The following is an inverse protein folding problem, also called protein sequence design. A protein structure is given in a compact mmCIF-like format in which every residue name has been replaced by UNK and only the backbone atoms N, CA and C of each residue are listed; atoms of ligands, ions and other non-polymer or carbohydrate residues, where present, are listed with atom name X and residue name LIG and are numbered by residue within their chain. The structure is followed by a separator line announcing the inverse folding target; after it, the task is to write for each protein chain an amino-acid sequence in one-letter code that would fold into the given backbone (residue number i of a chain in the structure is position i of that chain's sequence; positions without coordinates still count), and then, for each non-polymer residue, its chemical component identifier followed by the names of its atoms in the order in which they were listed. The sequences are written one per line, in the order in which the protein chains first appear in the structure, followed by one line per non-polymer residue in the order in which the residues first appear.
data_IF_463631168468
#
_entry.id   IF_463631168468
#
_cell.length_a   1.000
_cell.length_b   1.000
_cell.length_c   1.000
_cell.angle_alpha   90.00
_cell.angle_beta   90.00
_cell.angle_gamma   90.00
#
_symmetry.space_group_name_H-M   'P 1'
#
loop_
_entity.id
_entity.type
_entity.pdbx_description
1 polymer ?
#
# COMPACT_ATOMS: atom_id res chain seq x y z
N UNK A 1 -28.19 1.18 10.77
CA UNK A 1 -28.45 3.00 11.07
C UNK A 1 -28.34 3.71 9.89
N UNK A 2 -29.14 4.44 9.32
CA UNK A 2 -29.45 5.56 8.26
C UNK A 2 -28.99 6.74 8.30
N UNK A 3 -27.48 6.50 7.95
CA UNK A 3 -26.66 7.90 7.47
C UNK A 3 -27.89 8.29 6.30
N UNK A 4 -27.74 9.82 6.05
CA UNK A 4 -28.21 10.27 5.17
C UNK A 4 -27.31 10.52 3.97
N UNK A 5 -28.16 10.77 2.70
CA UNK A 5 -26.98 10.84 1.36
C UNK A 5 -26.23 12.28 1.82
N UNK A 6 -26.61 13.11 2.44
CA UNK A 6 -25.39 14.19 2.61
C UNK A 6 -24.84 14.11 3.49
N UNK A 7 -25.13 13.41 4.32
CA UNK A 7 -23.89 13.20 5.42
C UNK A 7 -22.84 11.95 4.91
N UNK A 8 -22.85 11.45 3.99
CA UNK A 8 -22.19 10.96 3.25
C UNK A 8 -21.68 12.13 1.75
N UNK A 9 -21.74 12.67 1.30
CA UNK A 9 -21.41 13.62 0.81
C UNK A 9 -20.48 14.25 1.52
N UNK A 10 -20.89 14.92 2.51
CA UNK A 10 -19.86 15.73 3.50
C UNK A 10 -18.74 15.01 4.22
N UNK A 11 -18.99 13.60 4.32
CA UNK A 11 -17.64 12.70 4.68
C UNK A 11 -17.02 12.27 3.70
N UNK A 12 -17.36 12.15 2.17
CA UNK A 12 -16.57 12.19 1.22
C UNK A 12 -15.50 13.81 0.69
N UNK A 13 -15.97 14.71 0.75
CA UNK A 13 -15.77 15.93 0.51
C UNK A 13 -14.61 16.47 2.29
N UNK A 14 -14.92 15.90 3.29
CA UNK A 14 -13.69 16.06 4.06
C UNK A 14 -12.76 14.82 3.36
N UNK A 15 -13.13 13.77 3.58
CA UNK A 15 -11.70 12.34 3.35
C UNK A 15 -10.98 13.03 1.50
N UNK A 16 -11.57 14.21 1.00
CA UNK A 16 -10.99 14.64 -0.15
C UNK A 16 -10.82 15.52 0.21
N UNK A 17 -10.17 16.67 1.05
CA UNK A 17 -9.92 17.89 1.61
C UNK A 17 -10.44 18.76 0.97
N UNK A 18 -11.79 18.84 0.91
CA UNK A 18 -12.67 19.73 -0.05
C UNK A 18 -13.22 20.63 0.69
N UNK A 19 -13.48 20.04 1.95
CA UNK A 19 -14.26 21.10 3.14
C UNK A 19 -13.60 22.52 3.13
N UNK A 20 -14.18 23.62 3.31
CA UNK A 20 -13.47 24.56 4.20
C UNK A 20 -13.08 24.73 5.12
N UNK A 21 -12.11 25.41 5.97
CA UNK A 21 -11.34 24.90 7.26
C UNK A 21 -12.86 25.61 7.79
N UNK A 22 -13.92 26.37 8.08
CA UNK A 22 -14.52 26.39 8.94
C UNK A 22 -15.69 25.44 8.81
N UNK A 23 -16.02 24.58 7.79
CA UNK A 23 -16.88 23.48 7.88
C UNK A 23 -16.09 22.29 8.51
N UNK A 24 -14.63 22.29 8.21
CA UNK A 24 -13.71 20.96 8.04
C UNK A 24 -13.87 20.88 10.11
N UNK A 25 -13.50 22.74 10.48
CA UNK A 25 -13.47 22.64 12.27
C UNK A 25 -14.72 22.08 12.78
N UNK A 26 -16.14 22.72 12.20
CA UNK A 26 -17.64 21.75 12.12
C UNK A 26 -17.77 20.22 12.40
N UNK A 27 -17.11 20.05 11.35
CA UNK A 27 -17.52 18.60 11.11
C UNK A 27 -16.72 17.51 11.92
N UNK A 28 -15.21 18.05 12.34
CA UNK A 28 -14.33 17.12 13.63
C UNK A 28 -15.24 18.05 14.78
N UNK A 29 -15.53 18.98 14.91
CA UNK A 29 -15.86 18.66 16.52
C UNK A 29 -17.62 17.65 16.45
N UNK A 30 -17.98 17.80 15.53
CA UNK A 30 -19.18 16.46 14.95
C UNK A 30 -18.50 14.91 15.19
N UNK A 31 -17.22 14.49 14.90
CA UNK A 31 -16.87 13.36 15.33
C UNK A 31 -16.43 13.25 16.74
N UNK A 32 -15.69 14.27 17.10
CA UNK A 32 -15.83 13.83 18.73
C UNK A 32 -17.15 13.64 19.47
N UNK A 33 -18.24 14.33 18.86
CA UNK A 33 -19.45 13.76 19.65
C UNK A 33 -20.24 12.44 19.40
N UNK A 34 -19.85 12.18 17.81
CA UNK A 34 -20.41 11.36 17.47
C UNK A 34 -19.69 10.03 17.00
N UNK A 35 -19.78 9.02 18.29
CA UNK A 35 -18.81 7.83 18.17
C UNK A 35 -19.12 7.18 16.65
N UNK A 36 -20.81 7.32 16.10
CA UNK A 36 -20.96 6.39 15.05
C UNK A 36 -20.70 7.03 13.85
N UNK A 37 -20.37 8.50 13.35
CA UNK A 37 -20.27 9.06 12.74
C UNK A 37 -18.65 8.79 12.43
N UNK A 38 -17.70 8.66 13.47
CA UNK A 38 -15.99 8.50 14.07
C UNK A 38 -15.93 7.10 13.08
N UNK A 39 -17.02 6.12 13.27
CA UNK A 39 -16.61 4.92 12.92
C UNK A 39 -16.52 4.67 11.24
N UNK A 40 -17.87 5.22 11.00
CA UNK A 40 -17.86 5.53 9.40
C UNK A 40 -17.03 6.30 8.50
N UNK A 41 -16.46 7.36 9.13
CA UNK A 41 -15.46 7.85 8.04
C UNK A 41 -14.16 7.11 8.29
N UNK A 42 -13.58 6.42 9.36
CA UNK A 42 -12.47 5.36 9.56
C UNK A 42 -13.03 4.67 8.45
N UNK A 43 -14.32 3.78 8.34
CA UNK A 43 -14.52 2.57 7.18
C UNK A 43 -13.87 3.11 5.81
N UNK A 44 -14.72 4.44 5.32
CA UNK A 44 -14.29 5.17 4.23
C UNK A 44 -13.01 4.87 3.86
N UNK A 45 -12.21 5.73 5.11
CA UNK A 45 -10.95 6.04 5.16
C UNK A 45 -10.19 4.52 4.87
N UNK A 46 -10.94 3.57 4.69
CA UNK A 46 -9.85 2.14 4.92
C UNK A 46 -10.38 1.54 3.77
N UNK A 47 -11.43 1.70 3.13
CA UNK A 47 -11.65 1.42 2.23
C UNK A 47 -10.98 2.14 0.66
N UNK A 48 -11.11 3.27 0.92
CA UNK A 48 -9.87 4.24 -0.17
C UNK A 48 -8.84 3.29 0.07
N UNK A 49 -8.28 3.21 1.03
CA UNK A 49 -6.78 3.36 1.04
C UNK A 49 -6.35 1.49 0.48
N UNK A 50 -7.62 0.56 1.06
CA UNK A 50 -7.89 -0.67 0.55
C UNK A 50 -7.39 -0.67 -1.40
N UNK A 51 -8.49 0.04 -1.60
CA UNK A 51 -8.30 0.72 -3.24
C UNK A 51 -7.28 1.07 -4.06
N UNK A 52 -6.52 1.98 -3.16
CA UNK A 52 -5.42 2.41 -3.31
C UNK A 52 -4.33 1.57 -3.73
N UNK A 53 -4.14 0.66 -2.37
CA UNK A 53 -2.91 -0.19 -2.64
C UNK A 53 -3.31 -1.39 -3.52
N UNK A 54 -4.77 -1.99 -4.16
CA UNK A 54 -4.47 -2.42 -5.11
C UNK A 54 -4.38 -2.10 -6.75
N UNK A 55 -4.58 -0.72 -6.49
CA UNK A 55 -4.47 -0.29 -7.65
C UNK A 55 -2.96 -0.09 -8.13
N UNK A 56 -1.63 -0.26 -7.03
CA UNK A 56 -0.75 0.10 -6.72
C UNK A 56 -0.16 -1.28 -7.14
N UNK A 57 -0.52 -1.94 -6.46
CA UNK A 57 -0.09 -3.75 -6.54
C UNK A 57 -0.34 -4.32 -8.74
N UNK A 58 -1.48 -3.23 -8.90
CA UNK A 58 -1.88 -3.76 -10.52
C UNK A 58 -0.91 -2.84 -11.48
N UNK A 59 -0.59 -1.89 -11.11
CA UNK A 59 0.63 -1.60 -11.71
C UNK A 59 1.92 -2.19 -11.64
N UNK A 60 2.54 -1.99 -10.47
CA UNK A 60 3.41 -2.77 -9.97
C UNK A 60 3.75 -3.87 -10.73
N UNK A 61 2.27 -5.23 -11.25
CA UNK A 61 2.60 -5.88 -11.53
C UNK A 61 3.00 -5.78 -13.26
N UNK A 62 2.36 -5.07 -13.77
CA UNK A 62 2.08 -4.40 -15.14
C UNK A 62 3.77 -3.92 -15.39
N UNK A 63 4.19 -2.74 -14.62
CA UNK A 63 6.13 -2.96 -14.69
C UNK A 63 6.47 -3.51 -14.30
N UNK A 64 6.36 -4.57 -13.48
CA UNK A 64 7.32 -5.86 -13.25
C UNK A 64 7.54 -6.64 -14.73
N UNK A 65 6.24 -6.95 -15.34
CA UNK A 65 5.87 -7.69 -16.71
C UNK A 65 6.59 -7.29 -17.61
N UNK A 66 6.81 -5.65 -17.90
CA UNK A 66 7.59 -4.76 -19.00
C UNK A 66 9.00 -4.79 -18.62
N UNK A 67 9.45 -4.77 -18.04
CA UNK A 67 10.71 -5.21 -17.41
C UNK A 67 11.27 -6.44 -17.33
N UNK A 68 10.76 -7.99 -17.10
CA UNK A 68 10.74 -9.12 -17.65
C UNK A 68 11.21 -9.12 -19.54
N UNK A 69 10.09 -8.29 -19.76
CA UNK A 69 9.77 -8.33 -21.51
C UNK A 69 10.86 -7.81 -22.24
N UNK A 70 11.25 -7.07 -21.29
CA UNK A 70 12.55 -6.00 -21.82
C UNK A 70 14.52 -6.13 -21.78
N UNK A 71 14.07 -7.76 -20.78
CA UNK A 71 15.38 -8.39 -20.52
C UNK A 71 15.71 -9.73 -21.71
N UNK A 72 14.78 -9.95 -22.24
CA UNK A 72 14.53 -11.05 -23.23
C UNK A 72 15.41 -10.50 -24.48
N UNK A 73 14.96 -9.05 -24.54
CA UNK A 73 15.35 -7.91 -25.94
C UNK A 73 16.91 -7.51 -26.04
N UNK A 74 17.34 -7.43 -24.33
CA UNK A 74 18.42 -6.64 -24.02
C UNK A 74 19.67 -7.77 -24.41
N UNK A 75 19.92 -9.07 -24.03
CA UNK A 75 20.56 -10.21 -24.47
C UNK A 75 21.37 -10.14 -25.54
N UNK A 76 20.32 -9.81 -26.74
CA UNK A 76 20.19 -10.12 -27.78
C UNK A 76 20.84 -8.95 -28.64
N UNK A 77 21.20 -7.18 -28.28
CA UNK A 77 22.22 -6.52 -28.49
C UNK A 77 23.09 -6.37 -27.94
N UNK A 78 24.39 -7.15 -27.07
CA UNK A 78 25.28 -6.93 -26.81
C UNK A 78 26.41 -8.10 -27.33
N UNK A 79 26.36 -8.17 -28.57
CA UNK A 79 27.08 -8.74 -29.35
C UNK A 79 27.42 -8.28 -30.76
N UNK A 80 26.82 -7.09 -30.87
CA UNK A 80 27.35 -5.91 -32.57
C UNK A 80 27.50 -4.28 -31.47
N UNK A 81 28.54 -4.26 -31.20
CA UNK A 81 28.95 -3.15 -31.04
C UNK A 81 30.35 -2.83 -29.97
N UNK A 82 31.23 -3.63 -30.03
CA UNK A 82 32.92 -3.10 -29.48
C UNK A 82 33.58 -2.29 -30.37
N UNK A 83 33.16 -1.03 -29.96
CA UNK A 83 33.92 0.25 -30.56
C UNK A 83 34.44 1.07 -29.39
N UNK A 84 35.41 0.72 -29.29
CA UNK A 84 36.07 1.22 -27.66
C UNK A 84 36.65 2.98 -28.31
N UNK A 85 36.28 4.02 -27.68
CA UNK A 85 36.67 4.80 -27.84
C UNK A 85 37.87 5.32 -26.47
N UNK A 86 38.91 6.07 -27.23
CA UNK A 86 40.07 5.95 -25.75
C UNK A 86 39.54 7.33 -25.33
N UNK A 87 39.87 7.32 -23.62
CA UNK A 87 39.41 8.21 -22.48
C UNK A 87 40.17 9.53 -22.75
N UNK A 88 39.79 10.38 -23.30
CA UNK A 88 39.88 11.99 -23.20
C UNK A 88 40.11 12.37 -21.60
N UNK A 89 41.37 12.61 -21.61
CA UNK A 89 41.30 12.78 -19.51
C UNK A 89 40.71 14.60 -19.06
N UNK A 90 40.43 14.64 -17.75
CA UNK A 90 39.99 15.31 -17.03
C UNK A 90 40.55 16.57 -17.10
N UNK A 91 40.59 17.64 -17.69
CA UNK A 91 41.21 18.81 -17.41
C UNK A 91 40.82 19.64 -15.96
N UNK A 92 41.51 19.30 -14.82
CA UNK A 92 41.56 20.24 -13.66
C UNK A 92 40.92 21.40 -13.59
N UNK A 93 39.61 21.39 -13.45
CA UNK A 93 39.19 22.73 -13.10
C UNK A 93 39.26 22.94 -11.74
N UNK A 94 39.46 24.38 -12.11
CA UNK A 94 39.31 24.67 -10.30
C UNK A 94 37.81 25.10 -9.86
N UNK A 95 38.01 24.49 -8.41
CA UNK A 95 36.59 24.30 -8.03
C UNK A 95 36.15 25.63 -7.03
N UNK A 96 35.24 26.18 -7.86
CA UNK A 96 34.75 27.20 -7.09
C UNK A 96 33.93 26.85 -5.87
N UNK A 97 34.35 27.01 -5.03
CA UNK A 97 34.00 26.85 -3.31
C UNK A 97 32.45 27.28 -3.60
N UNK A 98 31.65 28.30 -4.09
CA UNK A 98 30.18 28.54 -4.28
C UNK A 98 29.59 27.42 -4.74
N UNK A 99 30.14 26.39 -5.49
CA UNK A 99 29.74 25.27 -5.79
C UNK A 99 29.29 24.36 -4.68
N UNK A 100 30.24 24.40 -3.80
CA UNK A 100 29.69 23.22 -2.93
C UNK A 100 28.76 23.77 -1.74
N UNK A 101 28.41 25.19 -1.57
CA UNK A 101 27.29 25.65 -1.32
C UNK A 101 25.81 25.16 -1.82
N UNK A 102 25.84 24.70 -2.77
CA UNK A 102 24.61 24.57 -3.52
C UNK A 102 24.63 23.07 -3.52
N UNK A 103 25.81 22.27 -3.12
CA UNK A 103 25.47 20.60 -3.23
C UNK A 103 25.50 20.21 -1.73
N UNK A 104 25.81 20.99 -0.31
CA UNK A 104 25.23 20.81 0.42
C UNK A 104 23.82 21.18 1.21
N UNK A 105 23.29 21.92 0.43
CA UNK A 105 21.64 22.41 0.42
C UNK A 105 20.78 21.14 -0.36
N UNK A 106 21.13 20.79 -1.65
CA UNK A 106 20.67 19.53 -1.90
C UNK A 106 20.84 18.29 -1.33
N UNK A 107 21.85 17.94 -0.54
CA UNK A 107 22.36 17.02 0.28
C UNK A 107 21.50 16.57 1.40
N UNK A 108 21.15 18.22 1.97
CA UNK A 108 20.28 18.76 2.99
C UNK A 108 18.67 17.98 2.82
N UNK A 109 18.56 18.66 1.45
CA UNK A 109 16.89 17.82 1.20
C UNK A 109 16.76 16.58 0.61
N UNK A 110 17.98 15.61 0.37
CA UNK A 110 17.98 14.48 -0.17
C UNK A 110 17.58 13.96 1.26
N UNK A 111 18.93 14.27 2.29
CA UNK A 111 18.45 13.72 3.44
C UNK A 111 16.96 13.54 3.70
N UNK A 112 16.14 14.77 4.13
CA UNK A 112 15.11 14.88 4.62
C UNK A 112 14.16 14.43 3.91
N UNK A 113 14.42 14.46 2.39
CA UNK A 113 13.69 13.56 1.89
C UNK A 113 13.10 11.98 2.33
N UNK A 114 14.31 12.03 2.21
CA UNK A 114 14.68 10.31 2.86
C UNK A 114 14.56 10.11 3.98
N UNK A 115 14.41 10.47 4.76
CA UNK A 115 13.64 10.52 6.56
C UNK A 115 12.20 10.21 6.52
N UNK A 116 12.12 11.69 5.74
CA UNK A 116 10.38 11.46 5.28
C UNK A 116 9.91 9.95 5.01
N UNK A 117 10.63 9.56 3.99
CA UNK A 117 10.31 8.97 2.65
C UNK A 117 10.70 7.31 4.29
N UNK A 118 11.21 7.07 4.59
CA UNK A 118 11.54 6.26 5.69
C UNK A 118 10.33 5.95 7.01
N UNK A 119 9.84 6.92 6.98
CA UNK A 119 8.48 6.92 7.44
C UNK A 119 7.49 6.22 7.21
N UNK A 120 7.29 6.38 5.95
CA UNK A 120 6.53 5.18 5.28
C UNK A 120 7.02 3.98 4.71
N UNK A 121 8.20 3.91 4.62
CA UNK A 121 8.66 2.60 4.22
C UNK A 121 8.37 1.26 5.05
N UNK A 122 7.98 1.57 6.86
CA UNK A 122 7.74 0.34 7.38
C UNK A 122 6.83 -0.39 6.72
N UNK A 123 6.03 0.12 5.55
CA UNK A 123 4.72 -1.21 5.02
C UNK A 123 5.51 -1.62 3.85
N UNK A 124 6.49 -1.49 3.47
CA UNK A 124 7.06 -2.30 2.33
C UNK A 124 7.41 -4.06 2.87
N UNK A 125 8.32 -4.01 4.02
CA UNK A 125 8.54 -5.63 4.89
C UNK A 125 6.98 -6.24 4.56
N UNK A 126 5.96 -5.28 5.02
CA UNK A 126 4.33 -5.42 5.13
C UNK A 126 3.86 -6.24 3.62
N UNK A 127 3.66 -5.45 2.64
CA UNK A 127 3.70 -5.61 1.25
C UNK A 127 4.18 -6.37 0.87
N UNK A 128 5.74 -6.88 0.89
CA UNK A 128 6.71 -7.85 0.35
C UNK A 128 5.94 -9.43 0.97
N UNK A 129 6.29 -9.61 2.55
CA UNK A 129 5.25 -10.73 3.24
C UNK A 129 3.86 -10.70 2.36
N UNK A 130 3.09 -9.74 2.25
CA UNK A 130 1.68 -9.87 1.87
C UNK A 130 1.73 -10.52 0.70
N UNK A 131 2.40 -10.06 -0.41
CA UNK A 131 2.71 -10.43 -1.65
C UNK A 131 3.26 -11.75 -1.69
N UNK A 132 3.94 -12.04 -1.01
CA UNK A 132 4.52 -14.08 -0.71
C UNK A 132 3.32 -14.51 -0.44
N UNK A 133 2.94 -14.00 0.63
CA UNK A 133 1.34 -14.95 1.00
C UNK A 133 0.67 -15.15 -0.31
N UNK A 134 0.27 -13.98 -0.90
CA UNK A 134 -0.71 -14.08 -2.02
C UNK A 134 0.04 -15.02 -3.25
N UNK A 135 1.33 -15.22 -3.12
CA UNK A 135 2.13 -15.73 -4.53
C UNK A 135 1.68 -16.99 -4.28
N UNK A 136 1.87 -17.72 -2.72
CA UNK A 136 1.81 -19.15 -2.59
C UNK A 136 -0.02 -19.07 -2.47
N UNK A 137 -0.92 -18.40 -1.84
CA UNK A 137 -2.12 -18.45 -2.53
C UNK A 137 -2.62 -18.65 -3.99
N UNK A 138 -2.24 -18.02 -4.57
CA UNK A 138 -2.62 -17.83 -6.03
C UNK A 138 -2.19 -18.80 -6.96
N UNK A 139 -1.37 -19.65 -6.48
CA UNK A 139 -0.85 -20.86 -7.43
C UNK A 139 -2.19 -22.07 -7.16
N UNK A 140 -2.71 -22.16 -5.76
CA UNK A 140 -3.95 -22.91 -5.91
C UNK A 140 -5.25 -22.38 -6.51
N UNK A 141 -5.29 -21.37 -6.88
CA UNK A 141 -6.79 -20.90 -6.95
C UNK A 141 -7.19 -20.19 -8.71
N UNK A 142 -6.60 -21.15 -9.44
CA UNK A 142 -6.60 -20.90 -11.32
C UNK A 142 -8.04 -21.38 -11.74
N UNK A 143 -9.27 -21.08 -11.00
CA UNK A 143 -10.19 -22.34 -11.08
C UNK A 143 -11.46 -20.69 -11.74
N UNK A 144 -11.88 -21.17 -13.14
CA UNK A 144 -12.52 -19.91 -13.69
C UNK A 144 -14.11 -19.79 -12.30
N UNK A 145 -13.65 -18.57 -11.48
CA UNK A 145 -15.24 -18.32 -10.51
C UNK A 145 -15.87 -16.96 -11.27
N UNK A 146 -17.12 -17.15 -10.90
CA UNK A 146 -18.14 -16.13 -11.51
C UNK A 146 -17.54 -14.73 -10.59
N UNK A 147 -17.94 -13.60 -11.63
CA UNK A 147 -17.39 -12.23 -11.00
C UNK A 147 -17.96 -11.73 -9.92
N UNK A 148 -19.28 -12.58 -9.32
CA UNK A 148 -19.62 -12.23 -7.75
C UNK A 148 -18.46 -13.24 -6.90
N UNK A 149 -18.37 -14.06 -7.18
CA UNK A 149 -17.51 -14.79 -6.37
C UNK A 149 -16.05 -14.37 -6.11
N UNK A 150 -15.26 -13.93 -7.26
CA UNK A 150 -14.15 -12.98 -7.32
C UNK A 150 -14.46 -12.17 -6.41
N UNK A 151 -15.16 -11.22 -6.05
CA UNK A 151 -15.48 -9.94 -5.54
C UNK A 151 -15.79 -10.38 -3.94
N UNK A 152 -16.78 -11.40 -3.63
CA UNK A 152 -16.82 -12.36 -1.81
C UNK A 152 -14.94 -12.20 -1.87
N UNK A 153 -14.25 -13.47 -2.54
CA UNK A 153 -13.03 -13.51 -2.52
C UNK A 153 -12.06 -12.56 -2.21
N UNK A 154 -12.51 -11.16 -2.64
CA UNK A 154 -11.28 -10.00 -2.85
C UNK A 154 -11.38 -9.48 -1.30
N UNK A 155 -13.25 -9.50 -0.57
CA UNK A 155 -13.18 -8.69 0.38
C UNK A 155 -12.46 -9.99 1.40
N UNK A 156 -12.57 -10.84 1.28
CA UNK A 156 -12.24 -12.27 2.35
C UNK A 156 -10.82 -12.01 2.66
N UNK A 157 -9.92 -11.95 1.05
CA UNK A 157 -8.65 -11.72 1.16
C UNK A 157 -8.17 -10.81 2.04
N UNK A 158 -8.91 -9.29 1.73
CA UNK A 158 -8.81 -8.13 2.44
C UNK A 158 -8.90 -8.01 3.94
N UNK A 159 -9.96 -9.10 4.57
CA UNK A 159 -9.94 -9.26 6.03
C UNK A 159 -8.79 -10.02 6.40
N UNK A 160 -8.23 -11.23 5.94
CA UNK A 160 -7.42 -12.23 6.22
C UNK A 160 -5.79 -11.17 6.18
N UNK A 161 -5.62 -10.43 5.17
CA UNK A 161 -4.57 -9.74 5.07
C UNK A 161 -4.46 -8.39 6.17
N UNK A 162 -4.86 -7.81 6.63
CA UNK A 162 -5.60 -6.89 7.57
C UNK A 162 -5.32 -7.89 9.01
N UNK A 163 -5.13 -8.98 9.38
CA UNK A 163 -5.49 -9.56 10.34
C UNK A 163 -3.90 -10.00 10.47
N UNK A 164 -3.03 -10.31 9.21
CA UNK A 164 -1.84 -10.68 9.70
C UNK A 164 -1.44 -9.19 9.74
N UNK A 165 -0.97 -8.67 8.96
CA UNK A 165 -0.52 -6.86 9.23
C UNK A 165 -0.77 -6.88 10.74
N UNK A 166 -1.37 -6.71 11.44
CA UNK A 166 -1.89 -6.40 13.12
C UNK A 166 -1.04 -7.71 14.28
N UNK A 167 -0.93 -8.52 13.47
CA UNK A 167 -0.22 -9.60 13.69
C UNK A 167 1.22 -8.68 13.90
N UNK A 168 2.03 -8.45 12.81
CA UNK A 168 3.26 -7.79 12.51
C UNK A 168 3.39 -6.27 12.88
N UNK A 169 2.30 -5.76 13.84
CA UNK A 169 2.54 -4.63 13.82
C UNK A 169 2.41 -4.80 15.62
N UNK A 170 2.45 -5.80 15.90
CA UNK A 170 2.40 -6.40 17.16
C UNK A 170 0.92 -5.73 18.23
N UNK A 171 0.47 -5.36 17.20
CA UNK A 171 -1.50 -5.20 17.75
C UNK A 171 -2.06 -6.67 17.85
N UNK A 172 -1.70 -7.57 19.30
CA UNK A 172 -2.20 -9.07 19.30
C UNK A 172 -3.76 -8.87 19.40
N UNK A 173 -4.39 -7.53 20.20
CA UNK A 173 -5.91 -7.40 20.79
C UNK A 173 -6.38 -7.47 19.28
N UNK A 174 -6.19 -6.54 18.21
CA UNK A 174 -6.67 -6.33 16.99
C UNK A 174 -6.99 -7.06 16.00
N UNK A 175 -5.41 -7.92 15.88
CA UNK A 175 -5.63 -9.16 15.42
C UNK A 175 -6.23 -10.24 16.07
N UNK A 176 -6.39 -10.34 16.86
CA UNK A 176 -7.60 -11.33 17.62
C UNK A 176 -8.74 -11.31 17.34
N UNK A 177 -9.38 -9.93 16.99
CA UNK A 177 -10.34 -9.61 17.06
C UNK A 177 -10.95 -10.11 15.23
N UNK A 178 -10.07 -9.58 14.80
CA UNK A 178 -9.90 -9.84 13.11
C UNK A 178 -9.94 -11.39 12.90
N UNK A 179 -9.38 -12.57 13.66
CA UNK A 179 -9.24 -13.37 13.03
C UNK A 179 -10.26 -14.32 13.78
N UNK A 180 -10.90 -13.98 14.86
CA UNK A 180 -12.29 -14.68 15.45
C UNK A 180 -13.26 -14.20 14.24
N UNK A 181 -12.96 -13.37 14.09
CA UNK A 181 -14.38 -12.81 13.25
C UNK A 181 -14.11 -13.56 11.96
N UNK A 182 -12.74 -13.98 10.94
CA UNK A 182 -12.63 -15.14 9.90
C UNK A 182 -13.27 -16.19 10.25
N UNK A 183 -12.87 -16.20 12.02
CA UNK A 183 -12.71 -18.13 11.65
C UNK A 183 -14.28 -18.56 12.22
N UNK A 184 -14.98 -17.73 12.88
CA UNK A 184 -16.59 -17.94 13.05
C UNK A 184 -17.08 -17.74 11.66
N UNK A 185 -17.00 -16.86 10.53
CA UNK A 185 -17.88 -16.31 9.39
C UNK A 185 -18.06 -17.83 8.73
N UNK A 186 -18.75 -18.25 8.73
CA UNK A 186 -19.08 -19.67 7.67
C UNK A 186 -18.82 -19.74 5.91
N UNK A 187 -17.72 -20.76 5.63
CA UNK A 187 -17.66 -20.69 4.57
C UNK A 187 -16.71 -19.29 4.04
N UNK A 188 -15.57 -18.74 4.71
CA UNK A 188 -14.86 -17.84 4.72
C UNK A 188 -13.42 -19.01 4.04
N UNK A 189 -12.85 -18.07 3.00
CA UNK A 189 -11.64 -18.85 2.39
C UNK A 189 -10.62 -18.99 3.55
N UNK A 190 -10.45 -18.51 4.41
CA UNK A 190 -9.37 -17.90 5.55
C UNK A 190 -9.82 -18.70 6.80
N UNK A 191 -11.20 -19.38 6.75
CA UNK A 191 -11.88 -20.02 8.22
C UNK A 191 -10.83 -20.87 9.08
N UNK A 192 -10.26 -21.85 8.41
CA UNK A 192 -9.28 -22.11 8.87
C UNK A 192 -7.80 -21.91 9.31
N UNK A 193 -7.54 -21.16 8.51
CA UNK A 193 -6.26 -20.93 8.85
C UNK A 193 -6.32 -19.43 9.94
N UNK A 194 -7.37 -18.98 10.13
CA UNK A 194 -7.65 -18.10 11.12
C UNK A 194 -7.71 -18.58 12.59
N UNK A 195 -8.52 -20.22 12.59
CA UNK A 195 -8.67 -21.08 13.60
C UNK A 195 -7.22 -21.34 14.09
N UNK A 196 -6.09 -22.21 13.18
CA UNK A 196 -5.07 -22.49 13.65
C UNK A 196 -4.16 -20.90 14.04
N UNK A 197 -4.51 -20.02 13.07
CA UNK A 197 -3.37 -18.66 14.18
C UNK A 197 -3.80 -18.50 15.46
N UNK A 198 -5.27 -18.58 15.43
CA UNK A 198 -5.47 -18.10 16.72
C UNK A 198 -5.01 -19.19 17.74
N UNK A 199 -4.94 -20.22 17.89
CA UNK A 199 -4.89 -21.47 19.03
C UNK A 199 -3.44 -21.51 19.18
N UNK A 200 -2.34 -20.53 18.16
CA UNK A 200 -0.59 -20.18 18.13
C UNK A 200 -0.54 -19.20 18.62
N UNK A 201 -1.05 -18.14 19.08
CA UNK A 201 -1.35 -16.90 19.76
C UNK A 201 -1.55 -16.40 21.14
#
# INVERSE_FOLDING_TARGET
MNLSIEQFEYIEAYLQGQLSEEKKQVFEASLDLDAELKKEVETQRQLRLGLQVIGVQKRLKEAHQRYLDNLDDTEKQEEEGNNVRPLSQPKTRQISWTNWAVAASIALVMSFGWLYKTQYYLSSEVIVFAAEQERKLAIDFRGEANTVDKQKLTIEKAQWLMALVKIKTKDKKEAKRLLTKIAETDGHSFQEDAKTLLYKM
#
